data_IF_134135268054
#
_entry.id   IF_134135268054
#
_cell.length_a   1.000
_cell.length_b   1.000
_cell.length_c   1.000
_cell.angle_alpha   90.00
_cell.angle_beta   90.00
_cell.angle_gamma   90.00
#
_symmetry.space_group_name_H-M   'P 1'
#
loop_
_entity.id
_entity.type
_entity.pdbx_description
1 polymer ?
#
# COMPACT_ATOMS: atom_id res chain seq x y z
N UNK A 1 -16.89 15.92 18.90
CA UNK A 1 -18.04 15.35 18.89
C UNK A 1 -18.55 13.98 20.29
N UNK A 2 -19.15 14.31 20.49
CA UNK A 2 -19.40 13.04 21.26
C UNK A 2 -20.12 11.87 20.60
N UNK A 3 -19.91 10.43 21.41
CA UNK A 3 -20.67 9.48 20.11
C UNK A 3 -22.38 9.82 20.15
N UNK A 4 -23.41 9.78 20.96
CA UNK A 4 -24.55 9.53 21.33
C UNK A 4 -25.12 11.79 21.65
N UNK A 5 -23.75 12.89 20.95
CA UNK A 5 -24.63 14.00 21.18
C UNK A 5 -25.20 14.17 19.93
N UNK A 6 -26.59 15.03 19.80
CA UNK A 6 -26.87 15.70 19.14
C UNK A 6 -26.19 16.82 18.42
N UNK A 7 -26.43 17.41 16.94
CA UNK A 7 -25.88 18.46 16.49
C UNK A 7 -26.28 19.52 17.40
N UNK A 8 -27.27 20.24 17.46
CA UNK A 8 -28.21 21.06 18.57
C UNK A 8 -27.01 21.16 20.36
N UNK A 9 -26.90 19.98 20.59
CA UNK A 9 -26.03 20.26 22.03
C UNK A 9 -24.92 20.78 21.47
N UNK A 10 -24.41 20.02 20.67
CA UNK A 10 -22.93 20.42 20.02
C UNK A 10 -23.16 21.86 19.83
N UNK A 11 -24.01 22.45 19.10
CA UNK A 11 -23.85 23.76 18.80
C UNK A 11 -24.32 24.49 20.35
N UNK A 12 -25.23 24.32 21.02
CA UNK A 12 -24.93 24.69 22.36
C UNK A 12 -23.82 24.83 23.29
N UNK A 13 -23.30 23.54 23.17
CA UNK A 13 -21.83 23.85 23.77
C UNK A 13 -21.15 24.67 23.42
N UNK A 14 -20.45 24.66 21.84
CA UNK A 14 -19.76 25.64 21.53
C UNK A 14 -20.31 27.33 21.66
N UNK A 15 -21.43 27.77 21.77
CA UNK A 15 -22.07 28.84 22.09
C UNK A 15 -21.91 29.27 23.44
N UNK A 16 -21.84 28.53 24.37
CA UNK A 16 -21.02 28.79 25.77
C UNK A 16 -19.81 28.75 25.96
N UNK A 17 -19.04 27.68 25.22
CA UNK A 17 -17.88 27.87 25.28
C UNK A 17 -17.21 29.43 24.33
N UNK A 18 -17.47 29.90 23.56
CA UNK A 18 -17.15 30.95 22.98
C UNK A 18 -17.88 32.50 24.03
N UNK A 19 -18.98 32.23 24.48
CA UNK A 19 -19.67 33.27 25.38
C UNK A 19 -18.73 33.42 26.59
N UNK A 20 -18.16 32.33 27.50
CA UNK A 20 -16.81 32.28 27.96
C UNK A 20 -15.66 32.61 27.18
N UNK A 21 -15.60 32.78 26.49
CA UNK A 21 -14.10 33.41 25.92
C UNK A 21 -14.71 35.27 25.85
N UNK A 22 -15.56 35.04 24.99
CA UNK A 22 -15.80 36.76 24.95
C UNK A 22 -15.97 37.24 26.38
N UNK A 23 -16.51 36.67 27.48
CA UNK A 23 -16.35 37.16 29.15
C UNK A 23 -15.17 37.33 29.16
N UNK A 24 -14.25 36.75 29.06
CA UNK A 24 -12.62 37.12 29.08
C UNK A 24 -12.29 37.39 28.37
N UNK A 25 -12.79 38.37 27.40
CA UNK A 25 -12.13 39.27 26.53
C UNK A 25 -11.27 38.95 25.18
N UNK A 26 -11.92 37.46 24.82
CA UNK A 26 -11.08 36.83 24.32
C UNK A 26 -11.97 36.55 22.83
N UNK A 27 -12.41 37.44 21.96
CA UNK A 27 -12.60 37.30 21.19
C UNK A 27 -12.40 36.65 19.96
N UNK A 28 -13.50 35.35 18.71
CA UNK A 28 -12.64 35.26 17.91
C UNK A 28 -13.78 35.44 16.66
N UNK A 29 -13.28 36.12 15.70
CA UNK A 29 -13.98 36.51 14.21
C UNK A 29 -14.64 35.22 13.94
N UNK A 30 -15.55 35.77 13.08
CA UNK A 30 -16.62 34.28 12.27
C UNK A 30 -16.10 33.17 11.39
N UNK A 31 -15.17 33.91 10.92
CA UNK A 31 -13.73 33.04 10.25
C UNK A 31 -13.73 32.04 10.89
N UNK A 32 -13.15 32.29 12.10
CA UNK A 32 -11.99 31.60 12.91
C UNK A 32 -13.01 30.34 13.67
N UNK A 33 -13.81 31.02 13.82
CA UNK A 33 -15.10 30.01 14.44
C UNK A 33 -15.52 29.12 13.69
N UNK A 34 -15.61 28.92 12.29
CA UNK A 34 -16.21 28.63 11.46
C UNK A 34 -15.18 27.65 10.96
N UNK A 35 -13.88 28.38 10.46
CA UNK A 35 -12.46 27.59 10.55
C UNK A 35 -12.33 26.26 11.46
N UNK A 36 -12.51 26.18 12.52
CA UNK A 36 -12.38 25.55 13.68
C UNK A 36 -13.00 24.74 13.90
N UNK A 37 -14.63 24.60 13.73
CA UNK A 37 -15.53 24.04 13.84
C UNK A 37 -15.95 23.39 12.30
N UNK A 38 -15.16 23.71 11.11
CA UNK A 38 -14.83 22.48 9.72
C UNK A 38 -13.62 21.83 10.30
N UNK A 39 -12.54 22.19 11.25
CA UNK A 39 -11.33 21.43 11.22
C UNK A 39 -11.66 20.22 12.34
N UNK A 40 -12.80 21.02 13.08
CA UNK A 40 -13.09 19.92 14.34
C UNK A 40 -13.70 18.45 13.72
N UNK A 41 -14.85 19.26 12.56
CA UNK A 41 -15.83 18.13 12.57
C UNK A 41 -14.90 16.81 11.66
N UNK A 42 -14.14 17.44 10.54
CA UNK A 42 -13.09 16.88 9.26
C UNK A 42 -12.04 15.38 10.55
N UNK A 43 -11.68 16.60 11.41
CA UNK A 43 -11.14 15.56 11.89
C UNK A 43 -12.14 14.50 13.53
N UNK A 44 -13.00 14.72 13.15
CA UNK A 44 -13.85 13.60 14.17
C UNK A 44 -14.13 12.21 13.04
N UNK A 45 -14.56 12.77 11.58
CA UNK A 45 -14.91 12.03 10.48
C UNK A 45 -13.46 11.14 10.41
N UNK A 46 -12.10 11.65 10.22
CA UNK A 46 -11.16 10.64 9.92
C UNK A 46 -10.95 9.82 11.29
N UNK A 47 -10.92 10.03 12.72
CA UNK A 47 -11.44 9.21 13.50
C UNK A 47 -11.79 8.13 13.66
N UNK A 48 -13.24 8.71 13.35
CA UNK A 48 -14.34 7.58 13.13
C UNK A 48 -13.80 6.45 12.42
N UNK A 49 -13.52 6.92 10.97
CA UNK A 49 -13.05 5.82 10.26
C UNK A 49 -11.82 5.00 10.41
N UNK A 50 -10.91 5.70 11.08
CA UNK A 50 -10.29 5.41 11.74
C UNK A 50 -10.35 3.72 12.71
N UNK A 51 -10.61 4.12 13.35
CA UNK A 51 -11.93 3.47 14.20
C UNK A 51 -12.18 2.18 13.61
N UNK A 52 -12.66 2.26 12.86
CA UNK A 52 -13.54 1.39 12.14
C UNK A 52 -12.44 -0.02 11.59
N UNK A 53 -11.54 1.01 11.00
CA UNK A 53 -10.45 0.13 10.41
C UNK A 53 -9.47 -0.72 11.28
N UNK A 54 -9.65 0.01 12.24
CA UNK A 54 -8.51 -0.73 13.41
C UNK A 54 -9.22 -1.87 13.77
N UNK A 55 -10.91 -1.76 13.83
CA UNK A 55 -11.60 -3.10 14.03
C UNK A 55 -11.52 -4.05 13.23
N UNK A 56 -11.33 -4.17 12.27
CA UNK A 56 -10.97 -5.07 10.72
C UNK A 56 -9.55 -6.18 11.42
N UNK A 57 -8.53 -5.16 11.19
CA UNK A 57 -7.02 -5.09 11.69
C UNK A 57 -6.40 -6.42 12.56
N UNK A 58 -7.59 -6.58 13.76
CA UNK A 58 -7.12 -7.83 14.76
C UNK A 58 -6.95 -9.48 13.93
N UNK A 59 -7.24 -10.26 12.93
CA UNK A 59 -7.61 -11.03 12.19
C UNK A 59 -6.23 -11.43 11.29
N UNK A 60 -4.79 -11.05 11.62
CA UNK A 60 -3.78 -11.28 11.32
C UNK A 60 -2.70 -11.88 12.34
N UNK A 61 -2.92 -12.79 12.78
CA UNK A 61 -1.84 -13.81 12.89
C UNK A 61 -1.75 -14.59 12.11
N UNK A 62 -0.45 -14.65 11.39
CA UNK A 62 -0.60 -15.58 10.28
C UNK A 62 0.26 -16.78 11.29
N UNK A 63 -0.43 -17.93 11.22
CA UNK A 63 0.47 -18.87 11.78
C UNK A 63 1.22 -19.29 10.19
N UNK A 64 2.55 -19.34 10.63
CA UNK A 64 3.39 -20.58 9.70
C UNK A 64 3.42 -21.30 9.34
N UNK A 65 2.20 -21.96 8.22
CA UNK A 65 2.00 -23.05 7.84
C UNK A 65 3.57 -24.17 7.55
N UNK A 66 3.72 -24.50 8.44
CA UNK A 66 4.77 -25.71 7.91
C UNK A 66 4.06 -26.60 6.93
N UNK A 67 4.66 -26.49 5.96
CA UNK A 67 4.48 -27.99 5.04
C UNK A 67 4.16 -29.31 5.81
N UNK A 68 3.58 -30.10 5.87
CA UNK A 68 3.07 -31.39 6.04
C UNK A 68 2.45 -32.01 4.66
N UNK A 69 3.10 -32.41 3.87
CA UNK A 69 2.66 -33.62 2.93
C UNK A 69 1.71 -34.23 3.51
N UNK A 70 0.74 -34.79 2.63
CA UNK A 70 -0.18 -36.16 3.20
C UNK A 70 -2.00 -35.67 3.02
N UNK A 71 -2.98 -35.68 2.25
CA UNK A 71 -3.74 -36.60 2.31
C UNK A 71 -5.25 -36.26 3.17
N UNK A 72 -5.98 -35.69 1.80
CA UNK A 72 -7.66 -35.44 2.24
C UNK A 72 -8.51 -35.09 3.48
N UNK A 73 -8.91 -33.78 2.82
CA UNK A 73 -10.61 -33.49 3.66
C UNK A 73 -11.53 -32.65 2.95
N UNK A 74 -12.11 -33.18 2.24
CA UNK A 74 -13.57 -32.79 1.70
C UNK A 74 -14.07 -31.12 1.66
N UNK A 75 -13.37 -30.66 0.18
CA UNK A 75 -14.71 -29.35 0.01
C UNK A 75 -16.14 -29.32 -0.18
N UNK A 76 -16.85 -29.71 -0.36
CA UNK A 76 -18.13 -29.26 -1.09
C UNK A 76 -17.77 -28.23 -2.34
N UNK A 77 -18.23 -29.22 -3.43
CA UNK A 77 -18.55 -28.66 -4.58
C UNK A 77 -19.76 -27.60 -4.95
N UNK A 78 -18.61 -26.66 -4.65
CA UNK A 78 -19.35 -25.46 -5.73
C UNK A 78 -19.37 -25.52 -6.89
N UNK A 79 -19.83 -24.98 -7.98
CA UNK A 79 -19.59 -25.30 -9.14
C UNK A 79 -18.59 -24.53 -9.76
N UNK A 80 -17.94 -24.76 -10.83
CA UNK A 80 -16.68 -24.11 -11.17
C UNK A 80 -16.93 -22.70 -11.82
N UNK A 81 -17.16 -21.63 -11.33
CA UNK A 81 -17.42 -20.54 -11.93
C UNK A 81 -16.75 -20.21 -13.25
N UNK A 82 -17.68 -19.41 -14.18
CA UNK A 82 -16.32 -19.06 -15.53
C UNK A 82 -15.09 -18.25 -14.99
N UNK A 83 -15.65 -17.61 -13.81
CA UNK A 83 -14.56 -16.67 -13.12
C UNK A 83 -13.16 -17.40 -12.55
N UNK A 84 -13.53 -18.53 -11.92
CA UNK A 84 -12.14 -19.42 -11.66
C UNK A 84 -10.95 -20.01 -12.14
N UNK A 85 -11.78 -19.89 -13.77
CA UNK A 85 -10.97 -19.77 -15.04
C UNK A 85 -9.68 -19.11 -15.47
N UNK A 86 -10.52 -17.84 -15.42
CA UNK A 86 -9.81 -16.49 -15.11
C UNK A 86 -9.07 -16.10 -14.61
N UNK A 87 -8.98 -16.23 -13.09
CA UNK A 87 -8.03 -16.67 -12.30
C UNK A 87 -7.16 -17.50 -12.10
N UNK A 88 -7.55 -18.45 -12.54
CA UNK A 88 -6.76 -19.61 -12.91
C UNK A 88 -5.59 -19.15 -13.71
N UNK A 89 -5.95 -18.40 -15.08
CA UNK A 89 -5.56 -18.35 -16.15
C UNK A 89 -4.16 -17.35 -15.90
N UNK A 90 -4.93 -15.79 -14.91
CA UNK A 90 -3.92 -14.95 -14.42
C UNK A 90 -3.00 -15.42 -13.57
N UNK A 91 -3.13 -16.29 -12.40
CA UNK A 91 -2.61 -17.15 -11.68
C UNK A 91 -1.37 -18.00 -12.44
N UNK A 92 -1.24 -18.70 -13.39
CA UNK A 92 -0.83 -19.45 -14.32
C UNK A 92 0.72 -18.21 -14.55
N UNK A 93 -0.68 -17.41 -15.75
CA UNK A 93 0.59 -15.90 -15.72
C UNK A 93 1.79 -15.59 -15.38
N UNK A 94 0.83 -14.94 -14.15
CA UNK A 94 1.88 -14.40 -13.03
C UNK A 94 3.18 -15.17 -12.91
N UNK A 95 2.15 -16.64 -12.12
CA UNK A 95 3.70 -17.65 -12.10
C UNK A 95 4.69 -17.62 -13.20
N UNK A 96 4.03 -17.84 -14.49
CA UNK A 96 5.17 -17.84 -15.91
C UNK A 96 6.16 -16.71 -15.22
N UNK A 97 5.77 -15.47 -15.20
CA UNK A 97 6.35 -14.25 -15.02
C UNK A 97 7.43 -14.28 -14.10
N UNK A 98 6.79 -15.02 -12.60
CA UNK A 98 7.92 -15.14 -11.77
C UNK A 98 9.20 -16.14 -11.72
N UNK A 99 8.77 -17.03 -12.18
CA UNK A 99 9.68 -18.21 -12.96
C UNK A 99 10.99 -17.62 -13.94
N UNK A 100 10.37 -16.57 -15.00
CA UNK A 100 11.34 -15.95 -16.11
C UNK A 100 12.05 -15.06 -15.42
N UNK A 101 11.52 -14.65 -14.05
CA UNK A 101 12.41 -13.49 -13.56
C UNK A 101 13.79 -13.83 -12.45
N UNK A 102 13.95 -15.29 -12.72
CA UNK A 102 15.31 -15.57 -11.71
C UNK A 102 16.54 -15.69 -12.83
N UNK A 103 17.07 -14.16 -12.44
CA UNK A 103 18.60 -13.48 -12.60
C UNK A 103 19.10 -14.36 -13.94
N UNK A 104 19.22 -14.77 -15.12
CA UNK A 104 19.92 -15.58 -16.17
C UNK A 104 21.31 -14.35 -15.66
N UNK A 105 21.73 -14.20 -14.92
CA UNK A 105 23.18 -13.37 -14.97
C UNK A 105 23.49 -13.16 -16.07
N UNK A 106 23.57 -12.07 -16.80
CA UNK A 106 24.84 -11.76 -18.18
C UNK A 106 25.38 -11.75 -17.10
N UNK A 107 26.71 -13.04 -17.41
CA UNK A 107 27.83 -12.69 -17.55
C UNK A 107 28.81 -11.95 -18.72
N UNK A 108 29.30 -10.65 -17.64
CA UNK A 108 29.80 -9.70 -19.11
C UNK A 108 31.27 -10.66 -19.20
N UNK A 109 31.10 -11.48 -19.80
CA UNK A 109 32.22 -12.69 -20.43
C UNK A 109 32.92 -11.42 -21.12
N UNK A 110 33.72 -10.47 -21.20
CA UNK A 110 34.68 -9.78 -21.54
C UNK A 110 35.48 -10.57 -22.61
N UNK A 111 35.35 -10.19 -23.59
CA UNK A 111 36.02 -10.94 -24.82
C UNK A 111 37.12 -10.31 -25.05
N UNK A 112 38.28 -10.80 -24.17
CA UNK A 112 39.73 -10.64 -24.27
C UNK A 112 39.98 -11.33 -25.74
N UNK A 113 40.44 -10.55 -26.43
CA UNK A 113 41.03 -11.28 -27.80
C UNK A 113 42.72 -11.66 -27.69
N UNK A 114 43.18 -12.19 -27.02
CA UNK A 114 44.59 -12.64 -27.25
C UNK A 114 45.06 -13.53 -28.51
N UNK A 115 45.75 -12.37 -29.11
CA UNK A 115 46.82 -13.37 -30.61
C UNK A 115 46.61 -13.98 -31.61
N UNK A 116 46.27 -13.85 -32.62
CA UNK A 116 47.03 -14.22 -33.86
C UNK A 116 46.35 -14.20 -34.87
N UNK A 117 46.91 -13.04 -35.72
CA UNK A 117 47.81 -13.59 -36.97
C UNK A 117 49.28 -13.17 -37.20
N UNK A 118 50.40 -13.43 -36.80
CA UNK A 118 50.94 -13.11 -37.89
C UNK A 118 51.25 -13.35 -39.21
N UNK A 119 51.84 -12.50 -39.89
CA UNK A 119 52.74 -12.42 -41.06
C UNK A 119 52.41 -10.58 -41.39
N UNK A 120 53.96 -10.48 -41.14
CA UNK A 120 54.88 -10.78 -42.23
C UNK A 120 54.97 -9.74 -43.98
N UNK A 121 55.61 -8.71 -44.10
CA UNK A 121 57.12 -8.48 -43.37
C UNK A 121 57.28 -7.13 -44.10
N UNK A 122 58.83 -7.03 -43.91
CA UNK A 122 59.28 -5.79 -44.76
C UNK A 122 58.75 -4.33 -45.24
N UNK A 123 59.24 -3.00 -44.91
CA UNK A 123 61.00 -2.41 -44.54
C UNK A 123 61.25 -1.35 -45.43
N UNK A 124 61.84 -0.50 -44.07
CA UNK A 124 62.21 0.59 -44.50
C UNK A 124 61.35 2.14 -45.64
N UNK A 125 61.09 2.88 -45.08
CA UNK A 125 62.29 4.27 -44.54
C UNK A 125 62.17 5.23 -46.03
N UNK A 126 61.43 6.09 -45.95
CA UNK A 126 62.48 7.18 -46.10
C UNK A 126 62.16 9.08 -46.32
N UNK A 127 62.87 9.79 -45.30
CA UNK A 127 62.62 11.38 -45.23
C UNK A 127 61.54 11.71 -45.01
#
# INVERSE_FOLDING_TARGET
>A
MKETETIIEMITRFTDIVNGFEALGKTYKESEKVMKILRAIMTYEINLTKKLQEGEDKKKKSIALKATTKEEEDVEEEKPSDEDDDLALITRKLNKFMRGERFRGRKFTSRRDPSKKESSSHGDKEK
#
